data_IF_151420578098
#
_entry.id   IF_151420578098
#
_cell.length_a   1.000
_cell.length_b   1.000
_cell.length_c   1.000
_cell.angle_alpha   90.00
_cell.angle_beta   90.00
_cell.angle_gamma   90.00
#
_symmetry.space_group_name_H-M   'P 1'
#
loop_
_entity.id
_entity.type
_entity.pdbx_description
1 polymer ?
#
# COMPACT_ATOMS: atom_id res chain seq x y z
N UNK A 1 -6.81 7.19 6.97
CA UNK A 1 -6.52 8.62 6.26
C UNK A 1 -8.36 8.34 5.69
N UNK A 2 -9.12 9.98 6.07
CA UNK A 2 -10.25 9.83 5.60
C UNK A 2 -9.84 10.40 3.96
N UNK A 3 -11.56 10.14 3.27
CA UNK A 3 -10.95 10.86 1.61
C UNK A 3 -10.82 12.05 1.73
N UNK A 4 -10.91 12.98 2.60
CA UNK A 4 -10.63 14.19 2.60
C UNK A 4 -9.03 14.99 2.79
N UNK A 5 -8.69 13.78 3.33
CA UNK A 5 -7.18 13.99 3.86
C UNK A 5 -6.58 13.39 2.61
N UNK A 6 -7.01 11.93 2.24
CA UNK A 6 -6.82 11.57 0.77
C UNK A 6 -5.63 12.44 -0.45
N UNK A 7 -7.60 13.03 -0.91
CA UNK A 7 -8.04 13.71 -1.91
C UNK A 7 -6.92 15.45 -1.58
N UNK A 8 -6.87 15.58 -0.31
CA UNK A 8 -5.55 17.18 -0.13
C UNK A 8 -4.39 16.46 -0.29
N UNK A 9 -4.26 15.09 -0.23
CA UNK A 9 -2.54 14.83 -0.42
C UNK A 9 -2.54 14.90 -1.98
N UNK A 10 -3.42 13.88 -2.69
CA UNK A 10 -3.53 13.77 -4.26
C UNK A 10 -3.60 15.38 -4.73
N UNK A 11 -4.20 16.40 -4.49
CA UNK A 11 -4.12 17.79 -4.79
C UNK A 11 -2.56 18.25 -4.60
N UNK A 12 -2.06 17.60 -4.10
CA UNK A 12 -0.65 18.33 -3.52
C UNK A 12 0.21 17.45 -4.19
N UNK A 13 -0.19 16.56 -5.52
CA UNK A 13 0.86 15.82 -6.21
C UNK A 13 1.75 14.89 -4.78
N UNK A 14 1.32 14.37 -4.22
CA UNK A 14 1.60 13.37 -3.02
C UNK A 14 2.10 11.79 -3.81
N UNK A 15 3.00 10.97 -2.96
CA UNK A 15 2.43 9.59 -3.41
C UNK A 15 2.15 9.25 -1.77
N UNK A 16 1.53 8.39 -2.00
CA UNK A 16 0.74 7.40 -0.97
C UNK A 16 1.21 6.34 -1.11
N UNK A 17 2.64 5.83 0.13
CA UNK A 17 2.70 4.65 0.42
C UNK A 17 1.88 3.22 1.03
N UNK A 18 1.77 2.45 0.71
CA UNK A 18 0.71 1.65 1.53
C UNK A 18 1.79 1.12 2.49
N UNK A 19 1.69 0.99 3.85
CA UNK A 19 2.07 0.35 5.22
C UNK A 19 1.14 -1.34 4.86
N UNK A 20 2.11 -2.01 5.28
CA UNK A 20 1.67 -3.66 5.58
C UNK A 20 1.43 -3.82 6.97
N UNK A 21 1.50 -2.77 8.36
CA UNK A 21 1.20 -3.49 9.08
C UNK A 21 -0.47 -3.18 9.66
N UNK A 22 -0.35 -4.44 9.93
CA UNK A 22 -1.93 -4.87 10.65
C UNK A 22 -2.81 -4.22 10.99
N UNK A 23 -2.45 -3.49 12.17
CA UNK A 23 -3.09 -2.55 12.78
C UNK A 23 -3.15 -1.19 12.05
N UNK A 24 -2.80 -0.76 11.05
CA UNK A 24 -3.47 0.29 10.11
C UNK A 24 -4.20 -0.41 8.94
N UNK A 25 -4.90 -1.48 8.92
CA UNK A 25 -5.36 -1.77 7.44
C UNK A 25 -6.87 -2.86 8.49
N UNK A 26 -6.64 -3.08 9.86
CA UNK A 26 -7.78 -3.39 10.46
C UNK A 26 -8.59 -1.91 11.37
N UNK A 27 -9.78 -2.39 11.25
CA UNK A 27 -10.31 -1.09 12.15
C UNK A 27 -10.48 -1.76 13.99
N UNK A 28 -10.34 -0.77 14.92
CA UNK A 28 -10.30 -1.92 16.37
C UNK A 28 -9.69 -2.74 16.67
N UNK A 29 -7.86 -2.56 15.76
CA UNK A 29 -7.31 -3.15 16.10
C UNK A 29 -6.44 -3.55 17.82
N UNK A 30 -6.42 -4.26 18.46
CA UNK A 30 -5.95 -4.47 19.89
C UNK A 30 -4.33 -5.14 19.82
N UNK A 31 -3.48 -4.24 20.31
CA UNK A 31 -1.82 -4.70 20.39
C UNK A 31 -2.05 -5.56 20.70
N UNK A 32 -1.05 -6.79 20.23
CA UNK A 32 -0.87 -8.16 21.43
C UNK A 32 -2.17 -9.22 21.20
N UNK A 33 -3.03 -8.69 20.87
CA UNK A 33 -4.27 -9.60 20.97
C UNK A 33 -5.36 -9.83 19.69
N UNK A 34 -5.30 -8.59 18.90
CA UNK A 34 -5.60 -9.38 17.14
C UNK A 34 -4.74 -10.04 17.18
N UNK A 35 -5.45 -10.98 16.02
CA UNK A 35 -4.55 -11.61 14.59
C UNK A 35 -4.52 -10.68 13.37
N UNK A 36 -3.40 -11.08 12.52
CA UNK A 36 -4.11 -10.60 11.00
C UNK A 36 -4.85 -10.92 10.37
N UNK A 37 -4.98 -12.39 10.86
CA UNK A 37 -5.70 -13.48 9.87
C UNK A 37 -7.32 -13.43 10.69
N UNK A 38 -7.56 -12.99 11.86
CA UNK A 38 -8.89 -12.98 12.14
C UNK A 38 -9.52 -11.71 11.85
N UNK A 39 -8.55 -10.89 11.97
CA UNK A 39 -8.94 -9.12 11.22
C UNK A 39 -9.22 -9.50 9.88
N UNK A 40 -8.60 -10.70 9.27
CA UNK A 40 -8.36 -10.00 7.47
C UNK A 40 -7.74 -9.29 6.94
N UNK A 41 -6.62 -9.65 7.04
CA UNK A 41 -5.32 -8.79 6.92
C UNK A 41 -4.67 -9.69 5.85
N UNK A 42 -4.92 -9.91 4.91
CA UNK A 42 -4.18 -10.30 3.81
C UNK A 42 -3.63 -9.16 2.61
N UNK A 43 -2.59 -9.35 1.68
CA UNK A 43 -1.75 -8.68 0.95
C UNK A 43 -2.92 -8.35 0.06
N UNK A 44 -4.09 -8.87 -0.49
CA UNK A 44 -5.32 -8.79 -0.77
C UNK A 44 -6.17 -7.07 0.18
N UNK A 45 -5.87 -7.19 0.82
CA UNK A 45 -6.24 -6.20 1.34
C UNK A 45 -5.81 -4.88 1.55
N UNK A 46 -4.61 -4.99 0.87
CA UNK A 46 -3.46 -3.56 0.78
C UNK A 46 -3.58 -3.37 -0.55
N UNK A 47 -3.80 -4.39 -1.62
CA UNK A 47 -4.34 -3.92 -2.95
C UNK A 47 -6.14 -3.17 -2.86
N UNK A 48 -6.30 -3.76 -1.93
CA UNK A 48 -7.72 -2.88 -2.20
C UNK A 48 -7.54 -1.22 -1.74
N UNK A 49 -6.51 -0.83 -0.36
CA UNK A 49 -6.33 0.27 -0.03
C UNK A 49 -5.63 1.23 -1.45
N UNK A 50 -4.77 0.56 -1.89
CA UNK A 50 -4.02 1.15 -3.11
C UNK A 50 -5.05 1.61 -4.39
N UNK A 51 -6.10 0.37 -4.25
CA UNK A 51 -7.07 0.51 -5.26
C UNK A 51 -8.02 2.02 -4.83
N UNK A 52 -8.34 1.75 -3.90
CA UNK A 52 -9.19 3.16 -3.67
C UNK A 52 -8.65 4.48 -3.74
N UNK A 53 -7.07 4.14 -3.21
CA UNK A 53 -6.67 5.50 -4.03
C UNK A 53 -6.18 5.94 -5.03
N UNK A 54 -6.36 4.78 -5.89
CA UNK A 54 -6.16 5.69 -7.26
C UNK A 54 -7.51 5.26 -7.88
N UNK A 55 -8.49 4.92 -7.34
CA UNK A 55 -10.19 5.30 -7.60
C UNK A 55 -10.16 6.56 -7.28
N UNK A 56 -10.18 7.11 -6.28
CA UNK A 56 -10.06 8.67 -5.67
C UNK A 56 -9.23 9.70 -6.67
N UNK A 57 -8.46 9.60 -7.08
CA UNK A 57 -7.47 9.89 -7.84
C UNK A 57 -7.88 9.76 -9.05
N UNK A 58 -8.11 8.61 -9.85
CA UNK A 58 -8.89 8.61 -11.14
C UNK A 58 -7.22 7.97 -11.77
N UNK A 59 -6.50 7.95 -11.29
CA UNK A 59 -4.99 7.09 -12.22
C UNK A 59 -3.97 6.62 -10.92
N UNK A 60 -3.46 6.08 -11.24
CA UNK A 60 -2.37 5.14 -10.49
C UNK A 60 -0.94 6.07 -9.52
N UNK A 61 -0.73 7.34 -10.08
CA UNK A 61 0.23 8.20 -10.24
C UNK A 61 0.65 8.68 -8.58
N UNK A 62 -0.25 8.37 -7.75
CA UNK A 62 -0.64 8.90 -6.20
C UNK A 62 -0.68 7.42 -5.35
N UNK A 63 0.05 6.79 -5.76
CA UNK A 63 0.32 5.15 -5.29
C UNK A 63 1.83 5.12 -4.86
N UNK A 64 2.04 4.03 -3.67
CA UNK A 64 3.54 3.79 -4.05
C UNK A 64 3.30 2.45 -2.93
N UNK A 65 4.51 1.92 -2.80
CA UNK A 65 4.57 0.51 -1.77
C UNK A 65 5.66 1.51 -0.45
N UNK A 66 5.10 1.61 0.90
CA UNK A 66 5.87 1.84 1.99
C UNK A 66 5.44 1.12 3.13
N UNK A 67 6.21 -0.22 3.12
CA UNK A 67 5.56 -1.19 3.49
C UNK A 67 5.89 -1.34 5.52
N UNK A 68 6.78 -0.28 5.68
CA UNK A 68 7.56 -0.37 7.41
C UNK A 68 7.62 -1.67 7.70
N UNK A 69 8.40 -2.61 7.24
CA UNK A 69 8.63 -3.98 7.39
C UNK A 69 10.15 -3.86 8.03
N UNK A 70 10.17 -4.52 9.36
CA UNK A 70 11.37 -4.08 10.52
C UNK A 70 10.80 -2.36 11.13
N UNK A 71 9.91 -1.73 11.02
CA UNK A 71 9.50 -1.24 11.61
C UNK A 71 8.83 -0.70 12.94
N UNK A 72 9.44 -2.03 14.35
CA UNK A 72 8.91 -2.35 14.92
C UNK A 72 7.88 -3.68 15.16
N UNK A 73 7.66 -4.22 14.05
CA UNK A 73 6.56 -5.57 14.05
C UNK A 73 7.86 -6.64 13.44
N UNK A 74 7.49 -7.76 13.89
CA UNK A 74 8.03 -8.77 12.63
C UNK A 74 6.63 -9.33 11.78
N UNK A 75 6.60 -10.43 11.14
CA UNK A 75 6.06 -11.36 10.61
C UNK A 75 4.39 -11.40 11.30
N UNK A 76 4.54 -11.27 12.36
CA UNK A 76 2.98 -11.72 13.98
C UNK A 76 2.18 -10.32 13.06
N UNK A 77 2.55 -9.51 13.07
CA UNK A 77 2.02 -8.11 12.62
C UNK A 77 1.42 -7.91 10.97
N UNK A 78 2.55 -8.47 10.58
CA UNK A 78 2.12 -8.01 8.42
C UNK A 78 0.73 -9.38 7.79
N UNK A 79 0.44 -8.71 6.46
CA UNK A 79 -0.40 -9.57 6.23
C UNK A 79 -0.14 -10.95 6.51
N UNK A 80 -0.98 -12.18 6.41
CA UNK A 80 -0.90 -13.36 7.21
C UNK A 80 -0.89 -14.48 6.08
N UNK A 81 -0.62 -13.65 4.52
CA UNK A 81 -0.27 -14.60 3.66
C UNK A 81 1.04 -13.75 3.14
N UNK A 82 1.93 -13.32 3.73
CA UNK A 82 3.38 -12.98 3.59
C UNK A 82 4.34 -13.70 4.22
N UNK A 83 5.48 -14.07 4.19
CA UNK A 83 6.32 -14.98 4.69
C UNK A 83 7.21 -13.94 4.83
N UNK A 84 8.01 -13.12 4.11
CA UNK A 84 9.19 -12.28 3.91
C UNK A 84 8.77 -11.28 2.72
N UNK A 85 10.08 -10.60 2.44
CA UNK A 85 9.97 -8.79 1.71
C UNK A 85 9.52 -9.27 0.52
N UNK A 86 10.24 -10.84 -0.08
CA UNK A 86 9.98 -11.55 -1.19
C UNK A 86 8.38 -11.15 -1.96
N UNK A 87 7.97 -11.56 -1.04
CA UNK A 87 6.15 -11.41 -1.48
C UNK A 87 5.37 -10.39 -2.00
N UNK A 88 6.59 -9.34 -1.51
CA UNK A 88 5.99 -8.00 -2.29
C UNK A 88 5.77 -8.12 -3.94
N UNK A 89 6.54 -8.75 -4.95
CA UNK A 89 6.14 -9.28 -5.70
C UNK A 89 4.64 -9.75 -5.95
N UNK A 90 4.06 -10.03 -4.91
CA UNK A 90 2.32 -10.69 -5.42
C UNK A 90 1.56 -9.60 -5.79
N UNK A 91 2.17 -8.41 -5.64
CA UNK A 91 1.01 -7.22 -5.77
C UNK A 91 1.23 -7.11 -7.41
N UNK A 92 2.25 -7.51 -8.49
CA UNK A 92 2.00 -7.24 -9.72
C UNK A 92 1.06 -7.96 -9.73
N UNK A 93 1.02 -9.38 -9.88
CA UNK A 93 -0.16 -10.35 -10.07
C UNK A 93 -1.53 -9.56 -10.05
N UNK A 94 -1.73 -9.35 -8.63
CA UNK A 94 -3.12 -8.70 -8.40
C UNK A 94 -3.81 -7.51 -8.76
N UNK A 95 -2.78 -6.13 -8.54
CA UNK A 95 -2.77 -5.18 -9.78
C UNK A 95 -3.12 -5.53 -10.73
N UNK A 96 -2.20 -6.58 -11.57
CA UNK A 96 -2.91 -6.80 -13.14
C UNK A 96 -3.94 -7.69 -13.17
N UNK A 97 -4.16 -8.56 -12.28
CA UNK A 97 -5.88 -9.18 -11.98
C UNK A 97 -7.05 -7.94 -11.87
N UNK A 98 -6.64 -6.99 -11.53
CA UNK A 98 -7.58 -5.59 -11.42
C UNK A 98 -7.82 -4.92 -12.57
N UNK A 99 -7.07 -5.36 -13.65
CA UNK A 99 -6.70 -4.72 -14.70
C UNK A 99 -5.93 -3.38 -14.74
N UNK A 100 -5.30 -3.01 -13.94
CA UNK A 100 -4.22 -2.09 -13.76
C UNK A 100 -2.86 -2.76 -15.40
N UNK A 101 -2.77 -1.53 -15.63
CA UNK A 101 -1.32 -1.83 -17.03
C UNK A 101 -0.12 -2.18 -16.45
N UNK A 102 0.80 -3.11 -17.46
CA UNK A 102 2.15 -2.71 -16.94
C UNK A 102 2.77 -0.97 -16.48
N UNK A 103 2.32 0.10 -16.91
CA UNK A 103 2.67 1.26 -16.30
C UNK A 103 2.07 1.72 -15.29
N UNK A 104 0.96 1.42 -14.79
CA UNK A 104 0.28 1.69 -13.86
C UNK A 104 0.97 0.92 -12.85
N UNK A 105 1.44 -0.39 -12.99
CA UNK A 105 2.29 -1.80 -11.98
C UNK A 105 3.52 -1.07 -11.60
N UNK A 106 4.42 -0.89 -12.85
CA UNK A 106 5.53 -0.36 -12.48
C UNK A 106 5.56 0.88 -11.98
N UNK A 107 4.56 2.56 -12.50
CA UNK A 107 4.22 3.33 -11.35
C UNK A 107 4.28 3.19 -10.21
N UNK A 108 3.29 1.96 -9.26
CA UNK A 108 3.37 2.02 -7.71
C UNK A 108 4.37 1.33 -7.59
N UNK A 109 5.01 0.36 -8.07
CA UNK A 109 5.94 -0.61 -7.72
C UNK A 109 7.53 0.38 -7.23
N UNK A 110 7.52 1.05 -8.09
CA UNK A 110 8.76 2.32 -8.05
C UNK A 110 8.70 3.48 -9.11
N UNK A 111 8.01 3.29 -9.93
CA UNK A 111 7.88 4.70 -10.61
C UNK A 111 7.61 5.85 -10.13
N UNK A 112 6.80 5.86 -9.42
CA UNK A 112 6.10 7.31 -8.42
C UNK A 112 6.62 7.99 -7.33
N UNK A 113 7.37 6.76 -6.65
CA UNK A 113 8.41 7.48 -5.71
C UNK A 113 10.32 7.85 -6.83
N UNK A 114 10.17 7.36 -7.24
CA UNK A 114 11.40 8.06 -8.52
C UNK A 114 11.24 9.20 -8.83
N UNK A 115 10.44 9.46 -9.49
CA UNK A 115 9.55 10.35 -10.31
C UNK A 115 9.68 11.50 -8.89
N UNK A 116 8.78 11.56 -7.59
CA UNK A 116 8.69 12.48 -6.78
C UNK A 116 10.34 12.96 -6.21
N UNK A 117 11.24 11.57 -5.91
CA UNK A 117 12.12 12.40 -5.73
C UNK A 117 12.79 13.07 -6.58
N UNK A 118 13.02 12.92 -7.98
CA UNK A 118 13.87 13.40 -8.71
C UNK A 118 13.36 15.26 -9.26
N UNK A 119 11.65 14.76 -9.18
CA UNK A 119 11.07 16.56 -9.17
C UNK A 119 11.69 17.40 -7.93
N UNK A 120 12.76 17.25 -6.71
CA UNK A 120 12.41 17.72 -5.49
C UNK A 120 13.54 17.25 -4.74
N UNK A 121 14.39 16.56 -5.16
CA UNK A 121 15.61 16.26 -5.08
C UNK A 121 16.79 16.73 -5.82
N UNK A 122 17.84 17.62 -5.16
CA UNK A 122 18.99 18.36 -5.89
C UNK A 122 19.81 17.30 -7.01
#
# INVERSE_FOLDING_TARGET
FSDEQLKALIQRDAVIGAAFDAWMMAPNWERQLTQPYEAGVNIERIIEHIDHICQLAGNARHCGIGSDLDGGFGREQCPYDMESIADLQKLTTLLANRGYSQEDIAAIMHGNWIRRLNEKLP
#
